data_IF_628725990942
#
_entry.id   IF_628725990942
#
_cell.length_a   1.000
_cell.length_b   1.000
_cell.length_c   1.000
_cell.angle_alpha   90.00
_cell.angle_beta   90.00
_cell.angle_gamma   90.00
#
_symmetry.space_group_name_H-M   'P 1'
#
loop_
_entity.id
_entity.type
_entity.pdbx_description
1 polymer ?
#
# COMPACT_ATOMS: atom_id res chain seq x y z
N UNK A 1 -10.55 9.16 -13.14
CA UNK A 1 -10.47 10.08 -11.46
C UNK A 1 -9.72 9.35 -11.16
N UNK A 2 -8.55 10.03 -10.09
CA UNK A 2 -8.24 8.79 -9.04
C UNK A 2 -8.67 9.27 -7.72
N UNK A 3 -8.23 8.68 -6.74
CA UNK A 3 -8.24 8.96 -4.93
C UNK A 3 -7.08 8.92 -4.33
N UNK A 4 -6.69 10.01 -3.50
CA UNK A 4 -5.84 10.25 -2.59
C UNK A 4 -6.14 10.50 -1.24
N UNK A 5 -5.51 10.28 -0.09
CA UNK A 5 -5.86 10.67 1.13
C UNK A 5 -4.55 11.98 1.34
N UNK A 6 -4.93 13.16 1.98
CA UNK A 6 -3.69 13.78 3.05
C UNK A 6 -4.58 14.39 4.44
N UNK A 7 -3.59 13.45 5.15
CA UNK A 7 -4.04 13.86 6.48
C UNK A 7 -5.45 13.75 6.91
N UNK A 8 -5.93 12.34 6.31
CA UNK A 8 -7.70 12.27 6.22
C UNK A 8 -8.51 12.88 5.31
N UNK A 9 -7.92 13.67 5.06
CA UNK A 9 -9.11 13.97 3.95
C UNK A 9 -8.65 13.21 2.26
N UNK A 10 -9.83 13.23 2.17
CA UNK A 10 -10.07 12.39 0.87
C UNK A 10 -10.06 13.79 -0.54
N UNK A 11 -9.26 13.07 -1.53
CA UNK A 11 -8.93 13.79 -2.84
C UNK A 11 -9.33 13.13 -4.04
N UNK A 12 -10.35 14.00 -4.64
CA UNK A 12 -10.63 12.89 -6.01
C UNK A 12 -10.33 13.97 -7.03
N UNK A 13 -9.44 13.34 -7.94
CA UNK A 13 -8.71 14.19 -8.67
C UNK A 13 -9.21 13.94 -10.37
N UNK A 14 -9.20 14.59 -10.70
CA UNK A 14 -9.32 14.83 -12.39
C UNK A 14 -8.00 14.82 -12.57
N UNK A 15 -7.47 13.96 -14.14
CA UNK A 15 -5.91 13.86 -14.58
C UNK A 15 -4.92 13.03 -13.60
N UNK A 16 -6.04 12.37 -12.03
CA UNK A 16 -5.16 11.43 -11.35
C UNK A 16 -4.28 12.19 -10.43
N UNK A 17 -3.90 10.75 -9.42
CA UNK A 17 -3.01 10.76 -8.25
C UNK A 17 -1.95 10.84 -8.51
N UNK A 18 -1.16 12.32 -8.74
CA UNK A 18 -0.09 12.64 -9.09
C UNK A 18 0.96 12.66 -10.26
N UNK A 19 0.33 12.58 -11.49
CA UNK A 19 0.83 13.27 -13.23
C UNK A 19 1.09 14.52 -12.89
N UNK A 20 2.09 14.84 -12.34
CA UNK A 20 2.74 16.20 -12.92
C UNK A 20 2.74 16.89 -14.04
N UNK A 21 2.78 15.78 -14.74
CA UNK A 21 3.86 16.11 -16.38
C UNK A 21 2.81 15.28 -17.46
N UNK A 22 1.91 15.72 -17.95
CA UNK A 22 1.09 14.86 -18.98
C UNK A 22 0.77 13.42 -19.23
N UNK A 23 -0.36 13.09 -19.03
CA UNK A 23 -0.72 11.93 -18.80
C UNK A 23 -1.04 10.79 -20.33
N UNK A 24 -0.42 10.03 -20.44
CA UNK A 24 -0.37 8.97 -21.65
C UNK A 24 -1.18 8.59 -22.16
N UNK A 25 -1.43 8.40 -23.64
CA UNK A 25 -2.35 8.27 -24.06
C UNK A 25 -2.77 6.28 -23.97
N UNK A 26 -4.14 5.79 -23.71
CA UNK A 26 -4.15 4.97 -23.33
C UNK A 26 -4.59 4.58 -22.11
N UNK A 27 -4.00 5.30 -20.84
CA UNK A 27 -4.20 5.74 -19.71
C UNK A 27 -5.80 6.42 -19.48
N UNK A 28 -5.84 7.76 -20.44
CA UNK A 28 -7.20 8.18 -19.99
C UNK A 28 -8.43 7.72 -20.51
N UNK A 29 -9.08 7.84 -20.08
CA UNK A 29 -10.93 7.35 -20.63
C UNK A 29 -11.74 8.19 -20.12
N UNK A 30 -12.89 8.06 -20.95
CA UNK A 30 -13.92 8.67 -20.45
C UNK A 30 -14.53 7.90 -19.08
N UNK A 31 -14.30 8.31 -17.53
CA UNK A 31 -14.90 8.20 -16.08
C UNK A 31 -16.57 8.81 -15.89
N UNK A 32 -17.60 8.53 -15.13
CA UNK A 32 -18.41 8.98 -14.25
C UNK A 32 -17.59 8.59 -13.24
N UNK A 33 -17.78 9.54 -12.16
CA UNK A 33 -17.70 8.99 -10.89
C UNK A 33 -19.19 9.40 -9.90
N UNK A 34 -19.56 8.34 -9.60
CA UNK A 34 -20.95 8.50 -8.57
C UNK A 34 -20.23 7.93 -7.40
N UNK A 35 -20.73 9.17 -6.38
CA UNK A 35 -20.86 9.32 -4.91
C UNK A 35 -21.58 9.47 -4.08
N UNK A 36 -22.05 8.73 -3.08
CA UNK A 36 -22.69 8.87 -1.96
C UNK A 36 -22.22 9.39 -1.00
N UNK A 37 -22.94 10.37 0.08
CA UNK A 37 -22.54 11.21 1.33
C UNK A 37 -23.66 11.09 2.31
N UNK A 38 -23.56 10.47 3.58
CA UNK A 38 -24.36 10.42 4.31
C UNK A 38 -23.89 10.05 5.41
N UNK A 39 -24.69 10.14 6.62
CA UNK A 39 -23.96 10.07 8.17
C UNK A 39 -23.14 8.62 8.36
N UNK A 40 -22.62 7.44 7.41
CA UNK A 40 -21.95 6.67 7.49
C UNK A 40 -20.70 7.26 6.59
N UNK A 41 -20.80 8.09 6.06
CA UNK A 41 -19.41 9.01 5.35
C UNK A 41 -19.56 8.94 4.04
N UNK A 42 -18.36 8.94 2.97
CA UNK A 42 -18.81 8.88 1.93
C UNK A 42 -18.60 7.17 1.16
N UNK A 43 -19.23 6.78 0.45
CA UNK A 43 -19.19 5.82 -0.77
C UNK A 43 -19.06 6.55 -1.85
N UNK A 44 -18.09 5.83 -2.95
CA UNK A 44 -17.26 6.57 -4.10
C UNK A 44 -17.19 5.46 -5.15
N UNK A 45 -17.63 5.16 -6.51
CA UNK A 45 -17.07 4.66 -6.93
C UNK A 45 -16.56 5.23 -8.73
N UNK A 46 -15.52 4.59 -9.33
CA UNK A 46 -15.54 5.57 -11.03
C UNK A 46 -15.57 4.19 -11.62
N UNK A 47 -16.76 4.37 -12.85
CA UNK A 47 -16.88 3.67 -14.12
C UNK A 47 -16.34 4.04 -14.85
N UNK A 48 -16.10 3.03 -15.79
CA UNK A 48 -15.71 3.22 -17.40
C UNK A 48 -16.87 3.70 -18.11
N UNK A 49 -16.23 3.48 -19.39
CA UNK A 49 -17.59 3.70 -20.20
C UNK A 49 -18.76 2.53 -20.64
N UNK A 50 -18.41 1.39 -20.21
CA UNK A 50 -18.91 0.45 -20.36
C UNK A 50 -19.47 0.01 -18.94
N UNK A 51 -19.56 1.07 -18.11
CA UNK A 51 -20.37 1.01 -16.87
C UNK A 51 -19.27 0.25 -15.29
N UNK A 52 -18.28 -0.87 -15.82
CA UNK A 52 -17.70 -1.06 -14.93
C UNK A 52 -16.84 -0.69 -13.80
N UNK A 53 -17.21 -1.37 -12.39
CA UNK A 53 -16.17 -0.74 -11.65
C UNK A 53 -14.49 -0.53 -11.68
N UNK A 54 -14.29 0.48 -11.61
CA UNK A 54 -12.54 1.01 -11.32
C UNK A 54 -11.97 0.73 -10.49
N UNK A 55 -12.54 1.60 -10.10
CA UNK A 55 -12.11 2.25 -8.35
C UNK A 55 -13.50 2.44 -7.57
N UNK A 56 -12.99 1.91 -6.16
CA UNK A 56 -14.17 2.14 -4.92
C UNK A 56 -13.39 2.52 -3.68
N UNK A 57 -14.36 2.96 -2.99
CA UNK A 57 -13.90 3.15 -1.58
C UNK A 57 -15.16 3.48 -0.52
N UNK A 58 -15.23 3.10 0.46
CA UNK A 58 -15.92 3.81 1.90
C UNK A 58 -14.73 4.51 2.68
N UNK A 59 -15.06 5.61 2.91
CA UNK A 59 -14.58 6.59 3.38
C UNK A 59 -15.21 7.19 4.33
N UNK A 60 -14.46 7.33 5.43
CA UNK A 60 -13.26 6.86 6.72
C UNK A 60 -13.87 5.04 6.27
N UNK A 61 -13.03 4.50 6.57
CA UNK A 61 -12.43 3.00 6.83
C UNK A 61 -12.42 2.89 8.07
N UNK A 62 -12.79 2.24 8.71
CA UNK A 62 -12.26 1.44 9.75
C UNK A 62 -11.06 0.29 10.13
N UNK A 63 -10.31 0.94 10.99
CA UNK A 63 -9.81 -0.88 11.01
C UNK A 63 -9.74 -1.34 12.53
N UNK A 64 -9.69 -1.95 13.12
CA UNK A 64 -9.44 -2.72 14.48
C UNK A 64 -8.53 -2.04 15.54
N UNK A 65 -8.49 -1.54 16.44
CA UNK A 65 -7.10 -0.56 17.04
C UNK A 65 -5.86 -1.52 16.62
N UNK A 66 -4.66 -0.84 16.58
CA UNK A 66 -3.59 -1.89 15.98
C UNK A 66 -2.91 -2.88 17.52
N UNK A 67 -3.28 -2.70 18.41
CA UNK A 67 -2.96 -3.29 19.49
C UNK A 67 -3.39 -4.63 19.34
N UNK A 68 -4.54 -4.91 18.69
CA UNK A 68 -5.35 -5.99 18.53
C UNK A 68 -4.89 -6.62 17.22
N UNK A 69 -4.00 -6.36 16.52
CA UNK A 69 -3.74 -6.78 15.36
C UNK A 69 -2.84 -8.07 15.20
N UNK A 70 -2.72 -8.76 14.48
CA UNK A 70 -2.10 -10.58 14.38
C UNK A 70 -0.43 -10.35 14.87
N UNK A 71 0.02 -10.84 15.09
CA UNK A 71 2.07 -11.22 14.61
C UNK A 71 1.57 -11.63 13.09
N UNK A 72 2.38 -11.03 11.84
CA UNK A 72 2.79 -11.45 10.54
C UNK A 72 3.29 -12.63 10.30
N UNK A 73 3.28 -13.68 10.94
CA UNK A 73 3.73 -14.84 10.63
C UNK A 73 3.68 -15.12 9.52
N UNK A 74 4.35 -16.17 8.69
CA UNK A 74 4.80 -16.26 6.80
C UNK A 74 3.91 -16.83 6.37
N UNK A 75 2.46 -17.02 7.08
CA UNK A 75 1.61 -18.19 6.86
C UNK A 75 0.00 -17.23 6.60
N UNK A 76 -0.23 -16.24 6.11
CA UNK A 76 -1.70 -15.75 5.57
C UNK A 76 -1.83 -16.14 4.28
N UNK A 77 -2.22 -17.05 3.67
CA UNK A 77 -2.76 -16.87 2.18
C UNK A 77 -3.91 -15.94 1.93
N UNK A 78 -3.56 -14.38 1.43
CA UNK A 78 -4.76 -14.01 1.20
C UNK A 78 -5.33 -14.80 -0.09
N UNK A 79 -6.60 -14.49 0.39
CA UNK A 79 -7.45 -14.84 -0.81
C UNK A 79 -7.55 -14.14 -1.86
N UNK A 80 -7.10 -15.18 -3.30
CA UNK A 80 -7.14 -14.06 -4.67
C UNK A 80 -7.66 -12.89 -4.66
N UNK A 81 -7.46 -11.82 -4.72
CA UNK A 81 -7.99 -10.16 -5.15
C UNK A 81 -8.79 -11.00 -6.10
N UNK A 82 -10.31 -11.01 -6.35
CA UNK A 82 -11.22 -10.78 -7.36
C UNK A 82 -11.95 -11.95 -7.48
N UNK A 83 -13.07 -12.40 -6.82
CA UNK A 83 -14.32 -13.20 -7.37
C UNK A 83 -14.66 -13.00 -8.76
N UNK A 84 -13.99 -12.33 -9.76
CA UNK A 84 -14.54 -12.03 -11.28
C UNK A 84 -15.62 -10.75 -11.18
N UNK A 85 -16.49 -10.49 -9.89
CA UNK A 85 -17.36 -9.36 -10.07
C UNK A 85 -16.90 -7.89 -9.98
N UNK A 86 -15.61 -7.69 -9.18
CA UNK A 86 -15.13 -6.54 -9.11
C UNK A 86 -15.74 -5.57 -7.47
N UNK A 87 -16.52 -6.59 -6.58
CA UNK A 87 -17.39 -6.26 -5.45
C UNK A 87 -16.39 -6.43 -4.65
N UNK A 88 -15.16 -7.00 -4.27
CA UNK A 88 -14.67 -7.01 -3.47
C UNK A 88 -12.97 -6.92 -3.06
N UNK A 89 -13.07 -5.54 -2.32
CA UNK A 89 -11.58 -5.18 -1.91
C UNK A 89 -10.77 -5.49 -1.11
N UNK A 90 -9.56 -5.35 -0.23
CA UNK A 90 -9.50 -5.20 0.69
C UNK A 90 -8.41 -4.28 1.19
N UNK A 91 -8.35 -3.87 2.14
CA UNK A 91 -8.04 -3.50 3.18
C UNK A 91 -6.58 -4.36 3.85
N UNK A 92 -5.01 -4.21 3.72
CA UNK A 92 -4.13 -5.15 4.18
C UNK A 92 -3.11 -4.13 4.93
N UNK A 93 -3.39 -4.43 6.20
CA UNK A 93 -2.88 -2.87 7.35
C UNK A 93 -1.70 -3.65 7.77
N UNK A 94 -0.66 -3.06 7.66
CA UNK A 94 0.70 -3.59 8.74
C UNK A 94 1.40 -2.95 10.06
N UNK A 95 1.35 -2.71 10.94
CA UNK A 95 2.20 -2.15 12.10
C UNK A 95 3.92 -2.54 12.19
N UNK A 96 4.39 -1.90 11.56
CA UNK A 96 6.27 -1.98 11.54
C UNK A 96 6.30 -1.11 13.23
N UNK A 97 7.06 -1.98 13.67
CA UNK A 97 7.61 -1.59 15.62
C UNK A 97 9.12 -1.99 15.68
N UNK A 98 10.03 -1.41 16.45
CA UNK A 98 11.14 -1.65 16.47
C UNK A 98 12.39 -0.28 17.00
N UNK A 99 13.29 -0.63 16.65
CA UNK A 99 14.43 0.61 16.44
C UNK A 99 14.79 0.99 15.26
N UNK A 100 15.16 1.96 14.48
CA UNK A 100 15.42 1.91 12.93
C UNK A 100 16.97 2.19 13.55
N UNK A 101 18.08 2.23 12.52
CA UNK A 101 19.02 2.00 12.79
C UNK A 101 19.93 3.40 12.87
N UNK A 102 21.25 3.81 13.46
CA UNK A 102 21.70 4.71 13.67
C UNK A 102 22.73 5.48 13.18
N UNK A 103 23.03 4.96 11.57
CA UNK A 103 23.36 5.33 9.93
C UNK A 103 23.36 4.17 9.35
N UNK A 104 22.15 4.64 8.27
CA UNK A 104 21.91 4.31 6.80
C UNK A 104 23.04 4.47 5.67
N UNK A 105 23.85 3.83 5.37
CA UNK A 105 25.13 4.00 4.25
C UNK A 105 24.11 4.43 3.11
N UNK A 106 22.85 3.85 2.84
CA UNK A 106 22.20 4.28 1.70
C UNK A 106 21.48 2.86 1.20
N UNK A 107 22.04 1.64 1.51
CA UNK A 107 21.22 0.70 1.21
C UNK A 107 20.06 0.30 1.15
N UNK A 108 19.16 -0.65 0.99
CA UNK A 108 17.65 -0.73 0.68
C UNK A 108 17.61 -1.54 2.38
N UNK A 109 16.85 -1.53 2.67
CA UNK A 109 16.22 -2.24 4.14
C UNK A 109 15.06 -2.96 4.22
N UNK A 110 14.52 -3.99 4.01
CA UNK A 110 13.39 -4.35 3.82
C UNK A 110 12.80 -4.28 5.18
N UNK A 111 11.58 -4.22 5.44
CA UNK A 111 10.85 -4.50 6.42
C UNK A 111 9.58 -5.88 6.75
N UNK A 112 9.49 -5.24 5.41
CA UNK A 112 8.62 -6.83 4.74
C UNK A 112 8.88 -6.93 3.43
N UNK A 113 9.01 -8.41 2.77
CA UNK A 113 9.39 -8.44 1.15
C UNK A 113 8.00 -9.86 1.11
N UNK A 114 7.83 -9.88 0.28
CA UNK A 114 6.06 -10.82 -0.13
C UNK A 114 6.82 -11.14 -1.69
N UNK A 115 7.20 -12.47 -1.84
CA UNK A 115 7.49 -13.05 -3.58
C UNK A 115 6.34 -14.60 -3.14
N UNK A 116 6.31 -14.85 -4.95
CA UNK A 116 6.02 -16.53 -5.19
C UNK A 116 6.57 -17.25 -5.63
N UNK A 117 8.25 -16.34 -6.49
CA UNK A 117 9.21 -17.12 -7.43
C UNK A 117 10.51 -16.27 -7.08
N UNK A 118 11.57 -17.17 -6.94
CA UNK A 118 12.62 -16.22 -7.19
C UNK A 118 13.54 -15.24 -8.27
N UNK A 119 12.47 -15.84 -9.60
CA UNK A 119 12.71 -15.40 -10.55
C UNK A 119 11.84 -14.21 -10.24
N UNK A 120 12.41 -13.00 -10.83
CA UNK A 120 12.49 -11.48 -10.99
C UNK A 120 12.26 -10.87 -10.01
N UNK A 121 11.82 -9.95 -9.64
CA UNK A 121 11.40 -8.69 -8.22
C UNK A 121 10.33 -9.06 -7.67
N UNK A 122 10.05 -9.44 -6.40
CA UNK A 122 9.47 -9.00 -5.26
C UNK A 122 7.95 -8.41 -6.01
N UNK A 123 6.97 -9.37 -6.03
CA UNK A 123 6.03 -8.36 -5.83
C UNK A 123 5.14 -7.02 -5.37
N UNK A 124 5.65 -8.06 -4.41
CA UNK A 124 5.92 -6.22 -2.74
C UNK A 124 6.59 -6.06 -1.71
N UNK A 125 7.54 -5.18 -1.89
CA UNK A 125 8.32 -5.32 -0.50
C UNK A 125 8.17 -3.73 -0.57
N UNK A 126 8.62 -3.62 1.14
CA UNK A 126 8.25 -2.53 2.02
C UNK A 126 9.13 -2.38 2.66
N UNK A 127 9.85 -1.21 2.84
CA UNK A 127 11.20 -0.65 3.56
C UNK A 127 11.92 0.94 3.47
N UNK A 128 12.86 1.03 3.78
CA UNK A 128 13.91 1.77 4.07
C UNK A 128 14.93 2.56 2.81
N UNK A 129 15.05 3.17 2.24
CA UNK A 129 15.60 3.39 1.06
C UNK A 129 16.31 4.78 1.87
N UNK A 130 17.92 5.05 1.18
CA UNK A 130 18.59 6.29 0.98
C UNK A 130 19.23 6.23 2.36
N UNK A 131 19.90 7.43 2.61
CA UNK A 131 20.85 8.07 3.96
C UNK A 131 19.18 8.60 4.96
N UNK A 132 18.91 8.98 4.67
CA UNK A 132 17.44 9.56 5.63
C UNK A 132 16.66 8.67 5.92
N UNK A 133 16.61 7.26 5.43
CA UNK A 133 16.08 5.85 5.86
C UNK A 133 14.20 6.41 5.44
N UNK A 134 14.46 6.78 4.05
CA UNK A 134 12.45 6.96 3.78
C UNK A 134 12.23 5.88 3.37
N UNK A 135 11.09 5.75 3.99
CA UNK A 135 9.51 4.15 4.20
C UNK A 135 9.62 4.76 2.75
N UNK A 136 9.43 3.35 2.14
CA UNK A 136 9.44 2.92 0.71
C UNK A 136 8.16 1.95 0.03
N UNK A 137 7.44 1.79 -0.51
CA UNK A 137 7.12 0.38 -1.03
C UNK A 137 7.08 0.61 -2.98
N UNK A 138 7.30 -0.94 -2.83
CA UNK A 138 7.61 -1.03 -4.36
C UNK A 138 6.56 -2.23 -4.72
N UNK A 139 6.20 -1.97 -5.49
CA UNK A 139 4.76 -3.33 -6.16
C UNK A 139 5.69 -3.64 -7.74
N UNK A 140 5.31 -4.61 -8.19
CA UNK A 140 6.03 -5.43 -8.97
C UNK A 140 4.77 -6.54 -10.21
N UNK A 141 4.19 -5.70 -10.33
CA UNK A 141 2.78 -6.60 -10.97
C UNK A 141 2.70 -7.01 -11.63
N UNK A 142 3.66 -7.14 -12.90
CA UNK A 142 4.47 -7.56 -13.79
C UNK A 142 5.99 -8.17 -14.21
N UNK A 143 6.34 -9.59 -14.29
CA UNK A 143 7.55 -9.79 -13.99
C UNK A 143 8.35 -9.30 -15.57
N UNK A 144 9.72 -8.96 -14.82
CA UNK A 144 10.21 -8.28 -16.44
C UNK A 144 9.90 -6.84 -16.42
N UNK A 145 8.99 -6.10 -15.79
CA UNK A 145 9.16 -4.69 -15.60
C UNK A 145 9.59 -4.01 -14.43
N UNK A 146 9.75 -2.71 -14.55
CA UNK A 146 10.36 -1.83 -13.47
C UNK A 146 9.19 -1.83 -12.46
N UNK A 147 9.70 -1.73 -10.86
CA UNK A 147 9.05 -2.28 -10.17
C UNK A 147 8.20 -0.25 -10.05
N UNK A 148 7.10 -0.54 -9.68
CA UNK A 148 6.68 1.06 -9.06
C UNK A 148 6.61 1.49 -8.00
N UNK A 149 7.37 2.91 -7.65
CA UNK A 149 7.70 3.08 -6.43
C UNK A 149 6.91 4.34 -5.39
N UNK A 150 6.27 3.96 -4.35
CA UNK A 150 6.00 4.75 -3.89
C UNK A 150 6.70 5.58 -2.59
N UNK A 151 7.07 6.89 -2.50
CA UNK A 151 7.83 7.65 -0.99
C UNK A 151 6.76 7.73 -0.07
N UNK A 152 7.02 7.66 0.99
CA UNK A 152 6.26 7.90 2.00
C UNK A 152 7.40 8.61 3.45
N UNK A 153 7.41 8.88 4.45
CA UNK A 153 8.02 9.54 5.39
C UNK A 153 9.29 9.24 5.55
N UNK A 154 10.32 10.23 6.13
CA UNK A 154 11.70 9.62 6.55
C UNK A 154 11.50 9.55 8.30
N UNK A 155 12.66 8.48 8.62
CA UNK A 155 12.91 7.78 9.64
C UNK A 155 13.66 8.31 10.50
N UNK A 156 13.68 8.98 11.65
CA UNK A 156 14.97 9.34 12.60
C UNK A 156 16.08 8.46 12.32
N UNK A 157 17.08 8.37 12.58
CA UNK A 157 18.14 7.60 13.11
C UNK A 157 17.96 7.34 14.59
N UNK A 158 18.49 5.92 14.75
CA UNK A 158 18.45 5.63 16.54
C UNK A 158 16.70 6.06 16.87
N UNK A 159 15.67 6.20 16.03
CA UNK A 159 14.27 6.52 16.97
C UNK A 159 13.97 5.33 17.11
N UNK A 160 12.67 5.02 17.92
CA UNK A 160 11.50 4.34 17.72
C UNK A 160 10.93 4.33 16.10
N UNK A 161 10.86 3.15 15.87
CA UNK A 161 9.83 2.29 14.79
C UNK A 161 8.81 2.29 15.23
N UNK A 162 7.84 3.22 14.96
CA UNK A 162 6.27 2.84 15.00
C UNK A 162 5.74 3.63 13.74
N UNK A 163 4.64 2.34 12.76
CA UNK A 163 4.44 3.01 11.83
C UNK A 163 3.51 2.05 11.14
N UNK A 164 2.11 2.48 10.61
CA UNK A 164 1.33 1.65 9.52
C UNK A 164 1.11 1.87 8.21
N UNK A 165 1.20 1.15 7.76
CA UNK A 165 1.01 0.72 6.37
C UNK A 165 0.14 0.09 5.89
N UNK A 166 -0.82 0.53 5.13
CA UNK A 166 -1.98 0.11 4.25
C UNK A 166 -1.62 0.16 2.88
N UNK A 167 -2.39 -1.19 2.16
CA UNK A 167 -2.77 -1.28 0.75
C UNK A 167 -3.97 -1.99 0.82
N UNK A 168 -4.76 -0.34 -0.15
CA UNK A 168 -6.21 -0.50 -0.15
C UNK A 168 -6.29 -0.84 -1.97
N UNK A 169 -7.20 -2.40 -2.39
CA UNK A 169 -7.05 -2.34 -3.71
C UNK A 169 -8.09 -2.27 -4.27
N UNK A 170 -9.13 -1.05 -3.79
CA UNK A 170 -9.97 -0.40 -4.51
C UNK A 170 -9.57 1.08 -5.04
N UNK A 171 -8.75 1.56 -4.64
CA UNK A 171 -8.55 3.07 -4.58
C UNK A 171 -7.18 3.48 -5.31
N UNK A 172 -7.18 2.29 -6.57
CA UNK A 172 -6.10 2.44 -7.34
C UNK A 172 -4.38 3.46 -6.86
N UNK A 173 -3.89 4.14 -7.49
CA UNK A 173 -2.32 4.24 -7.51
C UNK A 173 -2.36 4.81 -5.84
N UNK A 174 -3.62 5.78 -5.47
CA UNK A 174 -3.26 6.01 -4.21
C UNK A 174 -3.85 5.52 -2.76
N UNK A 175 -4.30 4.06 -3.09
CA UNK A 175 -4.51 3.21 -2.11
C UNK A 175 -3.58 2.38 -1.24
N UNK A 176 -2.29 2.88 -1.64
CA UNK A 176 -1.14 3.24 -0.72
C UNK A 176 -0.84 3.82 0.27
N UNK A 177 -1.04 3.21 1.43
CA UNK A 177 -1.25 4.56 2.57
C UNK A 177 -0.30 4.52 4.08
N UNK A 178 -0.07 5.61 4.61
CA UNK A 178 0.65 5.35 5.95
C UNK A 178 -0.27 6.26 6.83
N UNK A 179 0.57 5.91 8.50
CA UNK A 179 -0.12 6.58 9.47
C UNK A 179 1.00 6.48 10.90
N UNK A 180 1.12 7.22 11.67
CA UNK A 180 1.94 7.26 12.88
C UNK A 180 1.51 5.74 13.78
N UNK A 181 0.09 6.39 14.21
CA UNK A 181 -0.65 5.40 14.97
C UNK A 181 -1.83 5.82 14.62
N UNK A 182 -2.68 4.87 15.62
CA UNK A 182 -4.04 4.61 15.42
C UNK A 182 -4.97 6.11 15.71
N UNK A 183 -4.35 7.19 16.56
CA UNK A 183 -4.92 8.53 16.44
C UNK A 183 -4.53 9.43 15.15
N UNK A 184 -3.83 9.25 14.51
CA UNK A 184 -2.98 9.72 13.25
C UNK A 184 -4.26 9.37 12.07
N UNK A 185 -4.22 10.43 11.51
CA UNK A 185 -5.09 9.73 9.88
C UNK A 185 -4.24 9.47 9.26
N UNK A 186 -5.13 8.87 8.01
CA UNK A 186 -4.42 8.37 6.72
C UNK A 186 -3.61 9.22 5.78
N UNK A 187 -2.49 8.91 5.27
CA UNK A 187 -2.16 9.48 4.14
C UNK A 187 -1.83 8.67 3.33
N UNK A 188 -2.20 9.13 1.81
CA UNK A 188 -1.50 8.15 0.55
C UNK A 188 -0.27 8.70 0.80
N UNK A 189 0.76 7.57 0.38
CA UNK A 189 2.00 7.88 -0.08
C UNK A 189 2.53 8.35 -1.44
N UNK A 190 3.14 9.10 -1.67
CA UNK A 190 3.95 9.79 -3.24
C UNK A 190 4.16 8.84 -3.77
N UNK A 191 3.46 8.41 -5.15
CA UNK A 191 4.17 7.63 -6.38
C UNK A 191 3.67 8.25 -7.87
N UNK A 192 3.92 7.97 -8.62
CA UNK A 192 3.72 8.84 -10.22
C UNK A 192 2.96 7.84 -10.98
N UNK A 193 2.20 6.77 -10.44
CA UNK A 193 1.82 5.29 -11.19
C UNK A 193 0.12 5.23 -11.62
N UNK A 194 -0.07 4.80 -12.65
CA UNK A 194 -1.47 4.26 -12.86
C UNK A 194 -2.37 3.39 -12.31
N UNK A 195 -1.73 2.70 -11.22
CA UNK A 195 -1.77 1.75 -11.13
C UNK A 195 -1.74 1.36 -9.84
N UNK A 196 -2.46 0.80 -8.31
CA UNK A 196 -2.07 0.56 -7.53
C UNK A 196 -1.73 -1.04 -6.98
N UNK A 197 -2.39 -1.43 -5.69
CA UNK A 197 -2.39 -2.83 -5.21
C UNK A 197 -3.43 -3.97 -5.99
N UNK A 198 -4.44 -3.12 -6.79
CA UNK A 198 -5.49 -3.95 -7.48
C UNK A 198 -4.80 -4.90 -8.39
N UNK A 199 -3.79 -4.24 -8.97
CA UNK A 199 -2.67 -5.22 -9.88
C UNK A 199 -1.82 -6.33 -9.23
N UNK A 200 -1.86 -5.92 -8.05
CA UNK A 200 -0.73 -7.23 -7.26
C UNK A 200 -0.94 -8.43 -7.42
N UNK A 201 0.20 -9.21 -7.65
CA UNK A 201 0.12 -10.61 -7.70
C UNK A 201 0.13 -10.90 -6.01
N UNK A 202 -0.79 -11.46 -5.33
CA UNK A 202 -0.54 -11.63 -3.73
C UNK A 202 0.86 -12.87 -3.67
N UNK A 203 1.77 -12.21 -2.86
CA UNK A 203 2.56 -13.25 -2.83
C UNK A 203 1.59 -14.58 -1.49
N UNK A 204 2.89 -15.48 -1.75
CA UNK A 204 2.34 -16.92 -0.83
C UNK A 204 3.86 -16.86 0.17
N UNK A 205 4.60 -16.58 -0.42
CA UNK A 205 5.98 -16.47 0.90
C UNK A 205 6.40 -15.00 1.27
N UNK A 206 6.88 -15.00 2.20
CA UNK A 206 6.87 -13.64 3.11
C UNK A 206 8.26 -13.69 3.89
N UNK A 207 8.95 -12.22 3.92
CA UNK A 207 10.14 -11.83 4.87
C UNK A 207 9.80 -10.86 5.76
N UNK A 208 10.03 -11.23 6.74
CA UNK A 208 10.54 -9.96 7.56
C UNK A 208 11.87 -9.74 8.01
N UNK A 209 12.39 -8.22 7.59
CA UNK A 209 13.27 -7.84 8.17
C UNK A 209 14.31 -8.16 6.44
N UNK A 210 14.13 -7.87 5.62
CA UNK A 210 14.66 -9.33 4.80
C UNK A 210 14.79 -9.01 2.95
N UNK A 211 14.76 -9.28 2.23
CA UNK A 211 14.19 -9.13 0.99
C UNK A 211 14.46 -11.08 0.12
N UNK A 212 13.66 -11.19 -0.68
CA UNK A 212 13.40 -12.33 -1.55
C UNK A 212 15.04 -13.26 -1.59
N UNK A 213 15.78 -13.04 -1.47
CA UNK A 213 17.42 -13.35 -1.37
C UNK A 213 17.88 -13.87 -0.18
N UNK A 214 16.95 -14.05 1.00
CA UNK A 214 17.90 -14.11 2.27
C UNK A 214 18.19 -13.34 3.22
N UNK A 215 18.31 -13.51 4.50
CA UNK A 215 18.53 -12.78 5.25
C UNK A 215 19.52 -11.66 4.99
N UNK A 216 20.53 -12.10 4.54
CA UNK A 216 21.84 -10.67 3.96
C UNK A 216 21.07 -9.97 2.44
N UNK A 217 20.06 -10.05 2.19
CA UNK A 217 19.05 -9.14 1.06
C UNK A 217 19.10 -8.27 1.43
N UNK A 218 19.12 -6.82 1.58
CA UNK A 218 18.59 -6.15 2.36
C UNK A 218 18.05 -5.81 3.68
N UNK A 219 18.89 -6.76 4.16
CA UNK A 219 18.34 -6.63 5.72
C UNK A 219 18.31 -5.43 6.59
N UNK A 220 17.14 -5.44 7.27
CA UNK A 220 16.80 -4.65 8.51
C UNK A 220 18.34 -4.13 9.15
N UNK A 221 18.75 -3.14 9.19
CA UNK A 221 19.54 -2.64 10.04
C UNK A 221 19.29 -2.30 11.66
N UNK A 222 17.89 -1.46 11.95
CA UNK A 222 17.59 -1.16 13.18
C UNK A 222 17.89 -2.38 14.38
N UNK A 223 16.56 -2.76 14.90
CA UNK A 223 16.58 -3.59 16.13
C UNK A 223 15.40 -3.71 16.96
N UNK A 224 14.95 -4.80 16.45
CA UNK A 224 13.76 -5.98 17.56
C UNK A 224 12.70 -5.03 16.51
N UNK A 225 13.27 -5.35 15.13
CA UNK A 225 11.99 -5.26 14.16
C UNK A 225 10.52 -6.05 14.47
N UNK A 226 9.48 -5.91 14.31
CA UNK A 226 8.12 -6.93 14.97
C UNK A 226 6.83 -6.17 13.81
N UNK A 227 6.19 -7.13 13.11
CA UNK A 227 5.46 -6.79 12.51
C UNK A 227 4.32 -7.40 13.05
N UNK A 228 2.91 -6.79 13.47
CA UNK A 228 1.51 -7.15 13.55
C UNK A 228 0.85 -6.67 12.06
N UNK A 229 -0.26 -7.27 11.84
CA UNK A 229 -1.62 -6.88 10.87
C UNK A 229 -2.65 -7.11 11.13
N UNK A 230 -3.50 -6.92 9.98
CA UNK A 230 -4.46 -6.67 10.49
C UNK A 230 -5.40 -6.76 8.51
N UNK A 231 -6.36 -8.22 8.42
CA UNK A 231 -6.93 -8.24 6.88
C UNK A 231 -8.47 -7.68 7.22
N UNK A 232 -8.95 -6.50 6.15
CA UNK A 232 -9.99 -6.40 5.85
C UNK A 232 -10.76 -6.83 4.83
N UNK A 233 -11.67 -7.75 4.50
CA UNK A 233 -12.21 -7.44 3.14
C UNK A 233 -13.62 -6.07 3.42
N UNK A 234 -13.63 -5.24 2.29
CA UNK A 234 -14.46 -4.49 2.37
C UNK A 234 -15.65 -5.32 1.26
N UNK A 235 -16.57 -5.35 0.94
CA UNK A 235 -17.77 -5.28 -0.09
C UNK A 235 -18.67 -3.90 -0.40
N UNK A 236 -18.55 -3.99 -1.58
CA UNK A 236 -19.67 -2.39 -2.15
C UNK A 236 -20.84 -2.70 -1.67
N UNK A 237 -21.34 -1.52 -1.00
CA UNK A 237 -22.58 -1.48 -0.53
C UNK A 237 -23.02 -2.37 0.91
N UNK A 238 -21.53 -3.09 2.10
CA UNK A 238 -22.03 -3.33 2.98
C UNK A 238 -20.86 -2.27 3.90
#
# INVERSE_FOLDING_TARGET
>A
FDVQVHDGVLQILTAGAGTRHRMPEGVEYLHCVQAAVDDNGLRYQVLDRDGAIREWLTWPWELPASASWQPWDETPALPAADDGAGLVHRVIAWRFSGQTASSARGEPQALLCGWDSDDGLAPLWIGLRGREQRLCVLLSPEPGRSPHLWLGPTLPPDAALDIQVALHTGMGPGGILWRWDDRAPWSSLHGATAWGAERLPWPRTWAIGHGQHGVESAPFRGRELAVTACVRTLRLWD
#
